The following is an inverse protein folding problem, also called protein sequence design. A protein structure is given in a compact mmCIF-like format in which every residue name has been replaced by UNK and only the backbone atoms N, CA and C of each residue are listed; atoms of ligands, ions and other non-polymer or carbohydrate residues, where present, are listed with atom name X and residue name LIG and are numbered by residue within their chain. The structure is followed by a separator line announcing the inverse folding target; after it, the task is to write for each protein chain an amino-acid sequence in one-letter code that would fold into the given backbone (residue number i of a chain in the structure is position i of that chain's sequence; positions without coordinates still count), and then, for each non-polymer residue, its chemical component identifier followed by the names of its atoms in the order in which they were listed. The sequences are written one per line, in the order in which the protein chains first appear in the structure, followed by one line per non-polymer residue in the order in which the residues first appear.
data_IF_405442401447
#
_entry.id   IF_405442401447
#
_cell.length_a   1.000
_cell.length_b   1.000
_cell.length_c   1.000
_cell.angle_alpha   90.00
_cell.angle_beta   90.00
_cell.angle_gamma   90.00
#
_symmetry.space_group_name_H-M   'P 1'
#
loop_
_entity.id
_entity.type
_entity.pdbx_description
1 polymer ?
#
# COMPACT_ATOMS: atom_id res chain seq x y z
N UNK A 1 14.69 10.72 -30.80
CA UNK A 1 15.97 10.12 -30.56
C UNK A 1 17.10 10.96 -29.25
N UNK A 2 16.96 12.08 -29.04
CA UNK A 2 17.87 12.96 -28.18
C UNK A 2 17.11 12.49 -26.57
N UNK A 3 15.83 12.19 -26.50
CA UNK A 3 14.90 11.98 -25.22
C UNK A 3 15.32 10.75 -25.07
N UNK A 4 15.17 9.37 -26.17
CA UNK A 4 15.85 8.15 -25.72
C UNK A 4 17.66 8.03 -25.27
N UNK A 5 18.06 9.08 -26.02
CA UNK A 5 19.47 8.94 -25.07
C UNK A 5 19.90 8.98 -23.77
N UNK A 6 18.77 9.97 -23.34
CA UNK A 6 18.88 10.46 -21.87
C UNK A 6 18.33 9.38 -21.04
N UNK A 7 17.49 8.88 -21.28
CA UNK A 7 16.87 7.96 -21.01
C UNK A 7 17.49 6.48 -21.17
N UNK A 8 18.24 6.29 -21.83
CA UNK A 8 19.18 5.11 -22.30
C UNK A 8 20.73 5.12 -21.08
N UNK A 9 20.96 6.32 -21.16
CA UNK A 9 21.95 6.84 -20.31
C UNK A 9 21.60 6.61 -18.82
N UNK A 10 20.25 6.88 -18.08
CA UNK A 10 19.42 6.84 -16.84
C UNK A 10 19.12 5.21 -16.53
N UNK A 11 19.34 4.61 -17.78
CA UNK A 11 18.66 3.23 -17.27
C UNK A 11 20.04 2.30 -17.43
N UNK A 12 21.04 2.57 -17.90
CA UNK A 12 22.23 2.12 -18.50
C UNK A 12 22.98 2.15 -17.20
N UNK A 13 22.60 3.43 -16.22
CA UNK A 13 23.17 3.50 -14.70
C UNK A 13 22.25 2.65 -13.82
N UNK A 14 21.51 1.94 -14.40
CA UNK A 14 20.17 1.30 -12.93
C UNK A 14 20.58 -0.72 -13.53
N UNK A 15 21.22 -0.36 -14.84
CA UNK A 15 21.27 -1.70 -14.98
C UNK A 15 22.63 -2.46 -14.08
N UNK A 16 21.66 -3.74 -13.32
CA UNK A 16 22.66 -4.32 -12.08
C UNK A 16 22.52 -3.47 -10.98
N UNK A 17 21.18 -2.98 -10.72
CA UNK A 17 20.91 -2.31 -9.62
C UNK A 17 19.58 -3.44 -9.37
N UNK A 18 19.89 -3.46 -7.90
CA UNK A 18 18.92 -5.22 -7.79
C UNK A 18 17.69 -5.30 -7.77
N UNK A 19 17.48 -6.32 -8.10
CA UNK A 19 16.07 -6.75 -7.98
C UNK A 19 15.28 -6.92 -7.13
N UNK A 20 14.00 -7.22 -7.09
CA UNK A 20 12.62 -6.42 -6.17
C UNK A 20 12.98 -7.59 -5.32
N UNK A 21 12.81 -7.36 -4.02
CA UNK A 21 12.89 -7.97 -2.70
C UNK A 21 11.49 -8.96 -2.75
N UNK A 22 11.71 -9.83 -2.22
CA UNK A 22 11.00 -11.18 -2.41
C UNK A 22 10.74 -12.11 -0.72
N UNK A 23 9.78 -12.54 -0.49
CA UNK A 23 9.73 -13.70 0.49
C UNK A 23 10.24 -14.70 0.15
N UNK A 24 11.17 -15.12 1.18
CA UNK A 24 11.61 -16.71 0.48
C UNK A 24 11.04 -17.78 0.45
N UNK A 25 10.00 -18.12 0.84
CA UNK A 25 9.33 -19.11 0.69
C UNK A 25 8.19 -18.68 -0.05
N UNK A 26 7.74 -17.83 -0.67
CA UNK A 26 6.94 -17.07 -1.67
C UNK A 26 7.84 -17.45 -3.09
N UNK A 27 9.21 -17.56 -3.17
CA UNK A 27 10.26 -17.57 -4.75
C UNK A 27 10.07 -18.79 -5.16
N UNK A 28 9.54 -18.68 -6.59
CA UNK A 28 9.58 -19.83 -7.44
C UNK A 28 10.84 -19.68 -7.77
N UNK A 29 11.94 -21.00 -8.14
CA UNK A 29 13.04 -21.18 -8.26
C UNK A 29 13.02 -21.06 -10.19
N UNK A 30 12.28 -21.48 -10.63
CA UNK A 30 11.66 -21.95 -12.36
C UNK A 30 12.00 -20.65 -13.00
N UNK A 31 11.50 -19.35 -12.15
CA UNK A 31 11.37 -18.02 -12.80
C UNK A 31 12.31 -17.41 -13.85
N UNK A 32 12.11 -17.56 -15.02
CA UNK A 32 12.28 -16.65 -16.24
C UNK A 32 12.96 -15.45 -15.52
N UNK A 33 13.80 -15.56 -15.83
CA UNK A 33 14.03 -13.57 -15.47
C UNK A 33 14.08 -12.81 -16.74
N UNK A 34 12.49 -11.99 -16.71
CA UNK A 34 12.65 -11.20 -18.17
C UNK A 34 13.42 -10.19 -18.44
N UNK A 35 14.17 -10.10 -19.31
CA UNK A 35 15.00 -9.15 -19.71
C UNK A 35 14.30 -8.11 -21.09
N UNK A 36 14.04 -6.84 -20.41
CA UNK A 36 13.45 -5.86 -20.98
C UNK A 36 14.69 -4.86 -21.70
N UNK A 37 14.53 -4.52 -22.76
CA UNK A 37 15.61 -3.96 -23.95
C UNK A 37 14.77 -3.58 -24.73
N UNK A 38 15.62 -1.86 -25.06
CA UNK A 38 15.23 -0.57 -25.92
C UNK A 38 16.19 -0.23 -26.43
N UNK A 39 16.10 -0.68 -27.83
CA UNK A 39 16.72 -0.09 -29.12
C UNK A 39 16.52 1.43 -29.38
N UNK A 40 17.40 2.07 -29.75
CA UNK A 40 17.61 3.38 -30.52
C UNK A 40 16.65 3.38 -31.48
N UNK A 41 15.71 4.31 -31.86
CA UNK A 41 14.59 4.44 -32.58
C UNK A 41 14.89 4.31 -34.03
N UNK A 42 16.07 4.55 -34.25
CA UNK A 42 16.69 4.89 -35.58
C UNK A 42 16.91 3.43 -35.95
N UNK A 43 17.30 2.64 -35.03
CA UNK A 43 17.50 1.10 -34.93
C UNK A 43 16.27 -0.09 -35.30
N UNK A 44 15.44 0.57 -34.57
CA UNK A 44 13.89 -0.13 -34.54
C UNK A 44 13.56 0.33 -35.97
N UNK A 45 13.38 1.50 -36.36
CA UNK A 45 12.67 2.33 -38.00
C UNK A 45 13.65 1.01 -39.12
N UNK A 46 15.05 1.04 -38.31
CA UNK A 46 15.64 0.02 -39.70
C UNK A 46 15.46 -1.29 -39.39
N UNK A 47 15.16 -1.94 -38.53
CA UNK A 47 14.92 -3.75 -38.06
C UNK A 47 13.40 -3.94 -38.61
N UNK A 48 12.63 -2.97 -38.33
CA UNK A 48 10.99 -3.29 -38.93
C UNK A 48 11.29 -2.44 -40.44
N UNK A 49 11.78 -2.13 -41.36
CA UNK A 49 11.83 -1.66 -42.93
C UNK A 49 11.08 -0.44 -43.02
N UNK A 50 11.04 0.29 -41.68
CA UNK A 50 10.46 2.10 -42.05
C UNK A 50 11.83 2.78 -42.51
N UNK A 51 11.08 3.83 -43.07
CA UNK A 51 12.16 4.58 -43.91
C UNK A 51 12.85 5.85 -42.80
N UNK A 52 11.85 5.98 -41.92
CA UNK A 52 11.90 7.63 -40.93
C UNK A 52 11.50 6.53 -39.41
N UNK A 53 12.34 7.26 -38.73
CA UNK A 53 11.47 7.07 -37.26
C UNK A 53 10.27 8.06 -37.24
N UNK A 54 9.81 8.75 -37.89
CA UNK A 54 8.16 9.32 -38.02
C UNK A 54 7.57 8.14 -38.28
N UNK A 55 7.82 7.56 -39.44
CA UNK A 55 6.88 6.13 -39.65
C UNK A 55 6.86 5.11 -38.89
N UNK A 56 7.61 4.71 -37.65
CA UNK A 56 7.77 4.01 -36.58
C UNK A 56 6.57 4.57 -35.43
N UNK A 57 6.84 5.95 -35.64
CA UNK A 57 5.75 6.91 -34.51
C UNK A 57 4.39 6.20 -34.89
N UNK A 58 3.97 6.57 -36.25
CA UNK A 58 3.12 6.19 -36.82
C UNK A 58 2.24 4.52 -36.91
N UNK A 59 3.99 3.71 -37.23
CA UNK A 59 3.26 2.60 -36.72
C UNK A 59 2.87 2.12 -35.23
N UNK A 60 3.47 2.62 -34.40
CA UNK A 60 3.26 3.08 -32.68
C UNK A 60 2.08 2.86 -32.42
N UNK A 61 1.62 4.38 -33.04
CA UNK A 61 -0.16 4.67 -32.88
C UNK A 61 -0.70 3.46 -33.29
N UNK A 62 -0.70 3.22 -34.57
CA UNK A 62 -1.74 2.16 -35.32
C UNK A 62 -1.97 1.14 -34.04
N UNK A 63 -0.69 0.27 -33.68
CA UNK A 63 -0.41 -0.95 -33.06
C UNK A 63 -1.38 -0.27 -31.49
N UNK A 64 -1.30 0.72 -31.03
CA UNK A 64 -1.80 0.76 -29.57
C UNK A 64 -3.47 1.09 -29.88
N UNK A 65 -4.00 1.60 -31.02
CA UNK A 65 -5.01 1.51 -31.46
C UNK A 65 -5.77 0.60 -31.83
N UNK A 66 -5.17 -0.31 -32.45
CA UNK A 66 -5.28 -1.85 -32.93
C UNK A 66 -4.16 -3.00 -32.52
N UNK A 67 -4.32 -3.49 -31.38
CA UNK A 67 -3.21 -4.52 -31.31
C UNK A 67 -3.03 -5.47 -31.68
N UNK A 68 -4.53 -6.13 -32.11
CA UNK A 68 -5.01 -7.11 -33.17
C UNK A 68 -4.96 -7.41 -34.43
N UNK A 69 -4.38 -5.93 -34.79
CA UNK A 69 -4.17 -6.03 -36.87
C UNK A 69 -2.76 -6.52 -36.68
N UNK A 70 -1.62 -5.99 -35.75
CA UNK A 70 -0.59 -6.39 -35.59
C UNK A 70 0.11 -7.88 -35.95
N UNK A 71 0.98 -7.89 -37.12
CA UNK A 71 2.00 -9.36 -37.00
C UNK A 71 2.80 -9.11 -37.05
N UNK A 72 3.58 -9.99 -35.61
CA UNK A 72 5.38 -9.89 -35.41
C UNK A 72 5.65 -10.54 -37.11
N UNK A 73 7.10 -9.67 -37.26
CA UNK A 73 7.95 -9.73 -38.35
C UNK A 73 9.27 -10.40 -37.54
N UNK A 74 9.28 -11.52 -38.50
CA UNK A 74 11.26 -12.14 -37.93
C UNK A 74 11.73 -11.30 -38.37
N UNK A 75 13.16 -10.90 -37.77
CA UNK A 75 13.87 -10.28 -37.51
C UNK A 75 15.45 -11.37 -38.38
N UNK A 76 16.13 -10.65 -38.91
CA UNK A 76 16.97 -11.60 -39.48
C UNK A 76 18.51 -11.58 -38.01
N UNK A 77 17.95 -11.01 -36.98
CA UNK A 77 18.81 -10.88 -35.75
C UNK A 77 18.26 -11.19 -34.58
N UNK A 78 18.82 -12.14 -33.86
CA UNK A 78 18.83 -12.85 -32.89
C UNK A 78 19.79 -11.84 -31.68
N UNK A 79 19.13 -11.87 -30.46
CA UNK A 79 19.38 -11.50 -29.03
C UNK A 79 19.59 -12.36 -27.95
N UNK A 80 20.58 -12.10 -27.61
CA UNK A 80 21.41 -13.91 -26.58
C UNK A 80 22.05 -12.95 -25.20
N UNK A 81 21.00 -13.46 -24.31
CA UNK A 81 20.98 -12.70 -22.88
C UNK A 81 21.46 -13.95 -21.78
N UNK A 82 22.74 -13.56 -21.59
CA UNK A 82 23.44 -14.61 -20.16
C UNK A 82 23.34 -13.68 -19.29
N UNK A 83 22.40 -13.46 -18.42
CA UNK A 83 22.11 -12.78 -17.18
C UNK A 83 22.50 -13.90 -15.68
N UNK A 84 23.55 -13.45 -15.03
CA UNK A 84 24.42 -13.87 -13.56
C UNK A 84 23.09 -13.08 -12.72
N UNK A 85 22.45 -14.04 -11.83
CA UNK A 85 21.88 -13.05 -10.89
C UNK A 85 22.52 -13.54 -9.76
N UNK A 86 22.93 -12.65 -8.44
CA UNK A 86 23.60 -12.86 -7.08
C UNK A 86 22.09 -12.35 -6.33
N UNK A 87 22.12 -13.28 -5.23
CA UNK A 87 21.11 -13.36 -3.99
C UNK A 87 21.80 -13.13 -2.99
N UNK A 88 20.57 -12.24 -2.54
CA UNK A 88 21.21 -11.39 -1.08
C UNK A 88 20.03 -11.52 -0.54
N UNK A 89 20.48 -12.41 0.79
CA UNK A 89 18.98 -12.33 1.88
C UNK A 89 18.71 -10.99 2.50
N UNK A 90 18.25 -10.32 3.10
CA UNK A 90 18.33 -9.26 3.59
C UNK A 90 16.80 -9.86 5.11
N UNK A 91 17.32 -9.08 6.24
CA UNK A 91 16.24 -9.42 7.15
C UNK A 91 16.08 -8.22 7.50
N UNK A 92 14.32 -8.59 7.86
CA UNK A 92 13.58 -7.27 8.19
C UNK A 92 12.98 -7.83 9.43
N UNK A 93 12.39 -6.73 10.32
CA UNK A 93 10.87 -7.42 10.80
C UNK A 93 9.75 -6.82 11.70
N UNK A 94 8.78 -6.64 11.43
CA UNK A 94 7.46 -6.59 11.81
C UNK A 94 7.89 -6.26 13.29
N UNK A 95 7.09 -5.21 13.83
CA UNK A 95 7.17 -5.33 15.55
C UNK A 95 5.56 -5.38 15.94
N UNK A 96 5.20 -6.19 16.80
CA UNK A 96 4.19 -6.43 17.10
C UNK A 96 3.93 -5.88 18.64
N UNK A 97 2.72 -5.49 18.99
CA UNK A 97 2.54 -5.07 20.62
C UNK A 97 0.99 -5.70 20.98
N UNK A 98 0.72 -6.02 21.94
CA UNK A 98 -0.35 -6.86 22.20
C UNK A 98 -1.07 -6.79 23.12
N UNK A 99 -2.54 -5.74 23.33
CA UNK A 99 -3.27 -5.29 24.45
C UNK A 99 -4.42 -6.45 24.36
N UNK A 100 -4.32 -7.32 25.46
CA UNK A 100 -4.93 -8.39 26.36
C UNK A 100 -7.01 -7.58 26.09
N UNK A 101 -7.66 -8.02 26.20
CA UNK A 101 -9.11 -7.91 26.05
C UNK A 101 -9.45 -8.36 27.36
N UNK A 102 -10.53 -7.82 27.54
CA UNK A 102 -10.63 -7.90 29.55
C UNK A 102 -12.43 -9.01 29.21
N UNK A 103 -12.67 -9.19 28.04
CA UNK A 103 -13.49 -10.23 28.32
C UNK A 103 -12.99 -11.75 28.00
N UNK A 104 -13.69 -12.63 29.41
CA UNK A 104 -13.30 -13.93 28.91
C UNK A 104 -13.45 -15.19 27.53
N UNK A 105 -14.43 -14.69 27.17
CA UNK A 105 -15.01 -14.82 25.54
C UNK A 105 -14.39 -14.61 24.22
N UNK A 106 -14.38 -13.00 24.38
CA UNK A 106 -13.84 -12.33 23.60
C UNK A 106 -12.55 -12.02 23.14
N UNK A 107 -11.76 -12.15 24.01
CA UNK A 107 -10.14 -11.61 24.55
C UNK A 107 -9.63 -12.57 23.02
N UNK A 108 -10.00 -13.52 22.84
CA UNK A 108 -9.06 -14.33 21.73
C UNK A 108 -9.41 -13.72 20.00
N UNK A 109 -10.42 -13.20 20.31
CA UNK A 109 -10.67 -12.20 18.91
C UNK A 109 -9.72 -10.86 18.59
N UNK A 110 -9.54 -10.76 17.92
CA UNK A 110 -7.66 -9.77 18.01
C UNK A 110 -8.49 -8.92 16.84
N UNK A 111 -8.42 -7.49 17.14
CA UNK A 111 -8.87 -6.73 15.81
C UNK A 111 -6.98 -5.96 15.95
N UNK A 112 -6.74 -5.96 14.27
CA UNK A 112 -5.26 -5.71 14.21
C UNK A 112 -4.96 -3.84 13.38
N UNK A 113 -4.34 -3.56 14.30
CA UNK A 113 -4.04 -1.81 13.51
C UNK A 113 -2.64 -2.25 12.81
N UNK A 114 -2.72 -1.69 11.72
CA UNK A 114 -1.16 -2.22 10.72
C UNK A 114 -0.90 -0.65 9.96
N UNK A 115 0.56 -0.05 10.20
CA UNK A 115 1.06 0.31 9.85
C UNK A 115 2.61 0.13 9.01
N UNK A 116 2.89 0.26 7.88
CA UNK A 116 4.27 0.32 7.35
C UNK A 116 5.36 1.12 8.81
N UNK A 117 6.36 1.17 8.70
CA UNK A 117 7.48 1.88 9.48
C UNK A 117 8.88 1.59 8.87
N UNK A 118 8.97 1.25 7.42
CA UNK A 118 9.65 1.23 6.34
C UNK A 118 9.76 2.26 5.67
N UNK A 119 10.52 2.98 5.04
CA UNK A 119 10.13 3.81 3.58
C UNK A 119 11.33 3.39 2.66
N UNK A 120 11.21 4.21 1.00
CA UNK A 120 12.10 4.00 0.25
C UNK A 120 13.64 4.32 1.00
N UNK A 121 13.71 4.82 1.99
CA UNK A 121 15.53 5.01 2.63
C UNK A 121 16.32 5.93 1.31
N UNK A 122 17.60 5.24 0.64
CA UNK A 122 18.31 6.46 -0.18
C UNK A 122 17.79 6.22 -1.22
N UNK A 123 17.33 7.72 -1.99
CA UNK A 123 16.52 7.44 -3.39
C UNK A 123 17.41 8.41 -4.32
N UNK A 124 17.03 9.13 -5.33
CA UNK A 124 17.52 9.97 -6.24
C UNK A 124 17.38 11.10 -5.87
N UNK A 125 18.81 11.87 -5.41
CA UNK A 125 18.82 13.36 -4.64
C UNK A 125 17.77 14.59 -5.27
N UNK A 126 17.46 15.30 -4.36
CA UNK A 126 16.41 16.13 -5.16
C UNK A 126 17.57 17.39 -5.48
N UNK A 127 16.53 18.55 -5.89
CA UNK A 127 17.48 20.00 -6.48
C UNK A 127 18.58 20.60 -4.84
N UNK A 128 18.42 19.79 -4.00
CA UNK A 128 19.63 20.57 -2.75
C UNK A 128 20.59 19.44 -2.42
N UNK A 129 20.66 18.59 -3.20
CA UNK A 129 21.70 17.42 -3.05
C UNK A 129 21.42 16.24 -2.14
N UNK A 130 19.89 16.30 -1.62
CA UNK A 130 19.55 15.77 -0.62
C UNK A 130 18.78 14.09 -1.39
N UNK A 131 18.99 12.93 -0.57
CA UNK A 131 19.23 11.40 -1.53
C UNK A 131 17.98 10.66 -0.74
N UNK A 132 18.02 11.92 0.60
CA UNK A 132 17.06 10.37 2.46
C UNK A 132 15.71 11.21 2.24
N UNK A 133 14.99 9.51 1.91
CA UNK A 133 13.80 9.58 1.65
C UNK A 133 12.99 9.25 3.50
N UNK A 134 12.52 10.42 3.94
CA UNK A 134 12.66 10.33 5.20
C UNK A 134 11.43 9.69 5.61
N UNK A 135 9.96 9.75 4.63
CA UNK A 135 8.57 9.17 5.28
C UNK A 135 7.91 9.91 6.01
N UNK A 136 7.90 11.47 6.40
CA UNK A 136 7.39 12.05 7.66
C UNK A 136 5.82 11.57 7.58
N UNK A 137 5.53 11.67 5.86
CA UNK A 137 3.68 11.04 5.82
C UNK A 137 3.53 9.55 5.80
N UNK A 138 4.07 9.20 5.11
CA UNK A 138 4.54 7.71 3.78
C UNK A 138 3.90 6.77 5.53
N UNK A 139 5.23 6.38 5.95
CA UNK A 139 5.19 5.66 6.90
C UNK A 139 5.22 6.22 8.51
N UNK A 140 5.68 7.45 8.39
CA UNK A 140 5.90 7.91 9.51
C UNK A 140 4.65 8.48 10.42
N UNK A 141 3.52 8.74 9.84
CA UNK A 141 2.70 9.33 9.95
C UNK A 141 1.32 8.50 10.44
N UNK A 142 1.14 7.18 10.08
CA UNK A 142 0.50 5.87 10.41
C UNK A 142 1.63 5.46 11.46
N UNK A 143 2.71 5.39 11.89
CA UNK A 143 3.59 4.29 12.90
C UNK A 143 3.14 5.46 13.98
N UNK A 144 3.04 6.38 14.00
CA UNK A 144 2.81 7.70 15.48
C UNK A 144 1.27 7.71 15.45
N UNK A 145 0.33 7.57 14.61
CA UNK A 145 -0.70 7.46 14.60
C UNK A 145 -1.23 6.17 15.76
N UNK A 146 -0.34 4.76 15.58
CA UNK A 146 -0.94 3.74 16.06
C UNK A 146 -0.52 3.45 17.34
N UNK A 147 1.10 4.04 17.37
CA UNK A 147 1.38 4.34 19.11
C UNK A 147 0.90 5.06 19.87
N UNK A 148 0.19 6.54 19.51
CA UNK A 148 -0.91 7.48 19.98
C UNK A 148 -1.85 6.75 20.66
N UNK A 149 -2.92 5.68 19.38
CA UNK A 149 -4.16 4.98 19.89
C UNK A 149 -3.23 3.42 21.07
N UNK A 150 -2.58 3.15 21.01
CA UNK A 150 -2.32 2.48 22.03
C UNK A 150 -1.62 2.97 22.90
N UNK A 151 -1.51 3.94 23.28
CA UNK A 151 -1.40 4.77 24.70
C UNK A 151 -2.42 5.28 24.86
N UNK A 152 -3.39 5.58 24.29
CA UNK A 152 -4.73 6.09 24.80
C UNK A 152 -5.63 4.88 24.94
N UNK A 153 -5.55 3.80 24.66
CA UNK A 153 -6.23 2.48 24.68
C UNK A 153 -5.83 1.82 26.38
N UNK A 154 -4.47 2.37 26.21
CA UNK A 154 -3.83 1.46 27.56
C UNK A 154 -4.26 2.42 28.74
N UNK A 155 -4.62 3.90 28.70
CA UNK A 155 -4.99 4.95 29.49
C UNK A 155 -6.58 4.40 30.03
N UNK A 156 -7.39 3.81 28.89
CA UNK A 156 -8.70 3.60 28.72
C UNK A 156 -8.97 2.21 29.63
N UNK A 157 -8.35 1.26 29.42
CA UNK A 157 -7.88 0.41 30.10
C UNK A 157 -7.52 0.42 31.74
N UNK A 158 -6.37 1.07 31.63
CA UNK A 158 -6.24 1.07 33.71
C UNK A 158 -7.59 1.73 33.89
N UNK A 159 -8.37 3.16 33.28
CA UNK A 159 -9.34 3.56 33.72
C UNK A 159 -10.36 2.62 33.64
N UNK A 160 -10.90 1.49 33.36
CA UNK A 160 -11.63 0.34 33.38
C UNK A 160 -12.22 0.28 32.49
N UNK A 161 -12.26 1.32 31.24
CA UNK A 161 -12.79 1.32 30.07
C UNK A 161 -12.31 0.78 28.84
N UNK A 162 -11.21 -0.63 29.14
CA UNK A 162 -10.63 -1.04 28.30
C UNK A 162 -11.73 -1.57 26.97
N UNK A 163 -10.92 -2.62 25.84
CA UNK A 163 -11.42 -3.20 24.73
C UNK A 163 -11.94 -4.78 25.46
N UNK A 164 -13.38 -5.31 25.05
CA UNK A 164 -13.85 -6.40 25.59
C UNK A 164 -12.87 -7.55 25.04
N UNK A 165 -12.16 -7.45 22.87
CA UNK A 165 -11.39 -8.27 22.54
C UNK A 165 -9.90 -7.50 22.68
N UNK A 166 -9.16 -8.31 22.28
CA UNK A 166 -7.81 -7.86 21.93
C UNK A 166 -7.49 -6.89 21.60
N UNK A 167 -6.61 -6.29 21.09
CA UNK A 167 -5.45 -5.33 20.22
C UNK A 167 -4.57 -5.76 19.64
N UNK A 168 -3.82 -5.87 18.38
CA UNK A 168 -2.65 -5.83 18.00
C UNK A 168 -2.13 -4.58 17.28
N UNK A 169 -1.09 -4.08 17.92
CA UNK A 169 -0.73 -3.29 16.94
C UNK A 169 0.46 -3.83 16.51
N UNK A 170 0.18 -3.73 14.89
CA UNK A 170 1.44 -3.99 13.74
C UNK A 170 1.91 -3.36 13.13
N UNK A 171 3.38 -3.16 13.34
CA UNK A 171 4.14 -2.34 12.49
C UNK A 171 4.70 -3.08 11.46
N UNK A 172 4.56 -3.17 10.63
CA UNK A 172 5.58 -4.15 9.19
C UNK A 172 6.79 -3.38 8.46
N UNK A 173 7.37 -4.43 7.78
CA UNK A 173 8.25 -3.90 6.66
C UNK A 173 8.50 -4.30 5.55
N UNK A 174 8.96 -3.51 4.94
CA UNK A 174 8.91 -3.98 3.55
C UNK A 174 7.84 -3.80 2.66
N UNK A 175 7.03 -2.88 3.27
CA UNK A 175 5.99 -2.39 2.34
C UNK A 175 6.13 -1.93 0.63
N UNK A 176 6.89 -0.70 1.14
CA UNK A 176 7.86 -0.24 -0.22
C UNK A 176 8.23 -1.30 -1.03
N UNK A 177 8.58 -2.31 -0.55
CA UNK A 177 9.36 -3.39 -1.39
C UNK A 177 7.96 -4.37 -2.52
N UNK A 178 6.99 -4.16 -2.00
CA UNK A 178 5.65 -5.01 -2.21
C UNK A 178 4.97 -5.55 -1.13
N UNK A 179 4.36 -4.98 -0.12
CA UNK A 179 3.74 -5.41 1.26
C UNK A 179 4.56 -6.56 1.69
N UNK A 180 5.34 -6.75 2.04
CA UNK A 180 6.54 -8.20 2.81
C UNK A 180 6.19 -8.55 3.66
N UNK A 181 6.13 -7.19 4.45
CA UNK A 181 5.74 -7.89 6.09
C UNK A 181 4.38 -8.31 6.34
N UNK A 182 3.17 -7.03 5.99
CA UNK A 182 2.20 -7.79 6.00
C UNK A 182 1.71 -9.28 5.32
N UNK A 183 2.33 -9.22 4.06
CA UNK A 183 2.00 -10.86 3.41
C UNK A 183 2.73 -11.99 4.51
N UNK A 184 3.82 -11.72 5.05
CA UNK A 184 4.31 -12.58 5.52
C UNK A 184 3.48 -12.56 7.21
N UNK A 185 3.30 -11.65 7.79
CA UNK A 185 2.48 -11.58 9.04
C UNK A 185 1.22 -12.57 8.41
N UNK A 186 0.34 -12.28 7.44
CA UNK A 186 -0.95 -12.78 7.59
C UNK A 186 -1.38 -14.24 7.02
N UNK A 187 0.13 -14.61 6.50
CA UNK A 187 0.74 -16.17 6.41
C UNK A 187 1.14 -16.98 6.84
N UNK A 188 1.60 -15.91 8.52
CA UNK A 188 2.15 -16.61 9.70
C UNK A 188 1.88 -15.80 11.06
N UNK A 189 0.76 -15.47 11.38
CA UNK A 189 0.07 -14.66 11.80
C UNK A 189 0.35 -15.57 13.32
N UNK A 190 0.60 -14.21 14.59
CA UNK A 190 0.76 -14.98 15.72
C UNK A 190 -0.47 -15.54 16.64
N UNK A 191 -1.66 -15.02 15.99
CA UNK A 191 -3.00 -15.74 16.55
C UNK A 191 -3.45 -15.84 14.62
N UNK A 192 -4.27 -17.15 15.03
CA UNK A 192 -4.85 -17.88 13.90
C UNK A 192 -5.92 -16.78 13.07
N UNK A 193 -5.41 -16.72 11.64
CA UNK A 193 -5.85 -15.41 10.57
C UNK A 193 -7.58 -14.97 11.03
N UNK A 194 -8.17 -16.61 11.44
CA UNK A 194 -9.67 -16.93 11.57
C UNK A 194 -10.54 -16.08 12.62
N UNK A 195 -9.25 -15.83 13.50
CA UNK A 195 -9.73 -15.16 15.07
C UNK A 195 -9.44 -13.05 14.95
N UNK A 196 -8.92 -12.89 13.56
CA UNK A 196 -8.91 -11.66 13.69
C UNK A 196 -9.92 -10.95 12.66
N UNK A 197 -10.44 -9.80 13.98
CA UNK A 197 -12.15 -9.60 13.71
C UNK A 197 -12.43 -8.50 12.51
N UNK A 198 -11.23 -7.59 12.33
CA UNK A 198 -11.17 -6.86 11.66
C UNK A 198 -9.60 -6.15 11.34
N UNK A 199 -9.00 -5.93 10.34
CA UNK A 199 -7.88 -4.86 9.98
C UNK A 199 -8.15 -3.79 9.96
N UNK A 200 -7.58 -2.73 10.97
CA UNK A 200 -7.38 -1.16 10.60
C UNK A 200 -5.76 -0.67 10.05
N UNK A 201 -5.45 -0.68 8.68
CA UNK A 201 -4.55 -0.54 8.34
C UNK A 201 -4.75 1.41 8.03
N UNK A 202 -3.78 1.88 7.99
CA UNK A 202 -3.20 3.40 8.51
C UNK A 202 -1.77 3.77 7.91
N UNK A 203 -1.93 4.54 6.86
CA UNK A 203 -0.77 4.94 5.89
C UNK A 203 -1.29 6.30 5.05
N UNK A 204 -0.15 6.97 5.52
CA UNK A 204 -0.28 8.67 4.96
C UNK A 204 -1.51 9.63 5.64
N UNK A 205 -1.62 9.53 6.86
CA UNK A 205 -2.72 10.12 7.69
C UNK A 205 -2.40 11.52 8.30
N UNK A 206 -1.00 12.05 8.07
CA UNK A 206 -0.12 13.61 8.46
C UNK A 206 -0.30 14.64 7.68
N UNK A 207 -0.75 14.39 6.27
CA UNK A 207 -0.42 15.76 5.61
C UNK A 207 -2.19 15.62 4.53
N UNK A 208 -2.44 16.62 3.84
CA UNK A 208 -3.37 16.79 2.90
C UNK A 208 -3.13 16.27 1.47
N UNK A 209 -4.00 16.19 0.33
CA UNK A 209 -4.01 16.28 -0.94
C UNK A 209 -4.15 17.21 -1.68
N UNK A 210 -4.20 17.41 -2.81
CA UNK A 210 -3.84 19.09 -3.36
C UNK A 210 -5.61 19.14 -3.85
N UNK A 211 -6.83 18.10 -3.78
CA UNK A 211 -8.15 18.69 -3.30
C UNK A 211 -8.34 19.19 -2.49
N UNK A 212 -7.71 18.76 -1.05
CA UNK A 212 -8.34 18.98 0.06
C UNK A 212 -7.06 20.18 0.71
N UNK A 213 -6.22 21.12 -0.04
CA UNK A 213 -6.00 22.10 0.53
C UNK A 213 -6.96 23.05 1.43
N UNK A 214 -7.63 23.79 0.91
CA UNK A 214 -8.66 24.63 1.52
C UNK A 214 -9.83 23.81 2.42
N UNK A 215 -9.73 22.15 2.59
CA UNK A 215 -10.98 21.80 3.75
C UNK A 215 -10.05 20.61 4.06
N UNK A 216 -9.05 20.63 5.25
CA UNK A 216 -8.66 19.86 5.79
C UNK A 216 -8.98 18.28 6.70
N UNK A 217 -10.44 18.69 7.01
CA UNK A 217 -11.04 17.91 7.84
C UNK A 217 -11.93 16.69 7.29
N UNK A 218 -10.93 15.81 6.48
CA UNK A 218 -11.12 14.75 5.51
C UNK A 218 -9.89 13.15 6.06
N UNK A 219 -10.65 12.24 5.41
CA UNK A 219 -10.10 10.84 4.90
C UNK A 219 -10.84 10.07 4.23
N UNK A 220 -9.83 9.60 3.29
CA UNK A 220 -9.84 8.61 2.75
C UNK A 220 -10.02 7.26 3.54
N UNK A 221 -11.33 6.45 3.28
CA UNK A 221 -11.86 5.40 3.73
C UNK A 221 -11.52 4.31 2.80
N UNK A 222 -10.68 3.35 2.34
CA UNK A 222 -10.54 2.12 1.46
C UNK A 222 -11.53 1.00 2.42
N UNK A 223 -11.62 -0.23 1.76
CA UNK A 223 -12.97 -0.86 2.30
C UNK A 223 -14.06 -0.55 2.87
N UNK A 224 -14.47 -1.24 4.17
CA UNK A 224 -15.60 -0.82 4.97
C UNK A 224 -16.56 -0.78 4.23
N UNK A 225 -17.81 -0.03 3.82
CA UNK A 225 -18.64 -0.56 2.80
C UNK A 225 -18.57 -1.54 1.81
N UNK A 226 -17.19 -1.81 1.14
CA UNK A 226 -17.38 -2.08 -0.04
C UNK A 226 -17.02 -3.77 0.78
N UNK A 227 -16.55 -3.57 1.87
CA UNK A 227 -16.44 -5.53 2.28
C UNK A 227 -17.41 -6.01 3.67
N UNK A 228 -18.02 -4.64 4.13
CA UNK A 228 -18.51 -5.15 5.44
C UNK A 228 -19.28 -3.85 6.10
N UNK A 229 -20.59 -3.90 5.71
CA UNK A 229 -22.02 -2.77 5.80
C UNK A 229 -21.50 -2.96 7.79
N UNK A 230 -21.05 -4.37 8.34
CA UNK A 230 -21.29 -4.10 9.94
C UNK A 230 -19.78 -2.75 10.55
N UNK A 231 -18.85 -3.45 9.34
CA UNK A 231 -17.55 -2.33 9.72
C UNK A 231 -17.91 -0.63 9.59
N UNK A 232 -18.61 -0.46 8.18
CA UNK A 232 -18.47 0.62 7.72
C UNK A 232 -19.68 1.20 8.77
N UNK A 233 -20.84 0.87 9.31
CA UNK A 233 -21.77 1.45 10.21
C UNK A 233 -20.93 2.01 11.65
N UNK A 234 -19.76 0.89 12.11
CA UNK A 234 -18.92 1.49 13.29
C UNK A 234 -17.92 2.56 12.95
N UNK A 235 -17.57 2.34 12.05
CA UNK A 235 -16.70 3.61 11.38
C UNK A 235 -17.42 4.73 10.95
N UNK A 236 -18.79 4.88 11.17
CA UNK A 236 -19.40 6.22 10.45
C UNK A 236 -20.20 6.69 11.94
N UNK A 237 -20.47 5.66 13.13
CA UNK A 237 -20.70 5.62 14.33
C UNK A 237 -19.71 6.61 15.39
N UNK A 238 -18.03 6.00 15.05
CA UNK A 238 -17.01 6.86 15.36
C UNK A 238 -17.11 7.92 15.08
N UNK A 239 -17.33 8.22 14.26
CA UNK A 239 -16.80 9.77 13.13
C UNK A 239 -17.73 10.63 13.66
N UNK A 240 -18.90 10.21 14.07
CA UNK A 240 -20.18 11.27 14.12
C UNK A 240 -19.99 11.16 15.84
N UNK A 241 -19.12 10.65 16.83
CA UNK A 241 -19.00 10.30 17.62
C UNK A 241 -18.01 11.36 18.38
N UNK A 242 -16.97 12.09 17.71
CA UNK A 242 -15.84 12.29 17.50
C UNK A 242 -14.98 13.23 16.89
N UNK A 243 -14.72 13.53 15.74
CA UNK A 243 -14.57 14.12 14.75
C UNK A 243 -14.94 14.75 13.53
N UNK A 244 -16.05 14.18 13.29
CA UNK A 244 -17.33 14.47 12.20
C UNK A 244 -16.24 15.11 10.78
N UNK A 245 -15.14 14.23 10.89
CA UNK A 245 -14.52 14.32 9.41
C UNK A 245 -15.15 13.81 8.01
N UNK A 246 -14.98 14.63 7.00
CA UNK A 246 -15.26 13.63 5.36
C UNK A 246 -14.64 12.72 5.68
N UNK A 247 -15.60 11.49 5.56
CA UNK A 247 -15.07 9.99 5.21
C UNK A 247 -15.26 9.75 3.81
N UNK A 248 -14.59 10.16 2.91
CA UNK A 248 -14.32 10.06 1.72
C UNK A 248 -13.97 8.55 0.92
N UNK A 249 -14.99 7.99 0.22
CA UNK A 249 -14.99 6.63 -0.64
C UNK A 249 -14.76 6.78 -1.98
N UNK A 250 -13.92 8.10 -1.88
CA UNK A 250 -13.57 8.20 -3.71
C UNK A 250 -12.40 7.13 -4.35
N UNK A 251 -11.33 6.33 -3.57
CA UNK A 251 -11.18 5.15 -4.00
C UNK A 251 -11.14 3.90 -3.47
N UNK A 252 -12.46 3.67 -2.47
CA UNK A 252 -13.26 3.11 -2.60
C UNK A 252 -14.00 1.83 -3.43
N UNK A 253 -12.88 1.59 -4.57
CA UNK A 253 -13.20 1.36 -6.01
C UNK A 253 -12.33 0.46 -6.94
N UNK A 254 -13.35 -0.97 -6.68
CA UNK A 254 -12.46 -2.19 -7.26
C UNK A 254 -11.41 -1.86 -8.81
N UNK A 255 -12.25 -0.99 -9.08
CA UNK A 255 -12.30 -0.46 -10.74
C UNK A 255 -11.27 0.60 -10.87
N UNK A 256 -10.79 1.48 -9.83
CA UNK A 256 -9.92 2.89 -10.08
C UNK A 256 -8.51 2.52 -10.65
N UNK A 257 -8.30 3.63 -11.46
CA UNK A 257 -7.33 3.02 -12.02
C UNK A 257 -5.81 3.46 -11.97
N UNK A 258 -5.97 4.11 -10.71
CA UNK A 258 -4.56 4.08 -9.30
C UNK A 258 -4.66 3.21 -8.45
N UNK A 259 -5.64 2.28 -8.48
CA UNK A 259 -5.76 0.73 -7.32
C UNK A 259 -4.86 0.89 -6.28
N UNK A 260 -5.62 2.30 -5.59
CA UNK A 260 -5.15 2.28 -3.99
C UNK A 260 -5.87 1.42 -3.47
N UNK A 261 -7.06 0.76 -3.75
CA UNK A 261 -7.71 -0.41 -3.44
C UNK A 261 -6.80 -1.73 -2.30
N UNK A 262 -5.91 -2.28 -3.87
CA UNK A 262 -4.92 -3.32 -3.49
C UNK A 262 -3.14 -2.39 -3.28
N UNK A 263 -2.81 -1.34 -2.58
CA UNK A 263 -1.87 -0.64 -2.86
C UNK A 263 -1.05 -0.55 -0.83
N UNK A 264 -1.76 -0.82 -0.05
CA UNK A 264 -1.24 -0.64 1.09
C UNK A 264 -1.31 -2.07 1.54
N UNK A 265 -0.87 -2.33 2.71
CA UNK A 265 -0.53 -3.74 4.03
C UNK A 265 -2.52 -4.20 4.36
N UNK A 266 -3.38 -3.84 4.05
CA UNK A 266 -4.53 -3.85 4.53
C UNK A 266 -5.25 -5.17 3.75
N UNK A 267 -4.79 -5.22 2.61
CA UNK A 267 -4.81 -5.91 1.31
C UNK A 267 -4.35 -7.28 1.10
N UNK A 268 -3.65 -7.69 2.37
CA UNK A 268 -2.82 -8.85 2.52
C UNK A 268 -3.49 -10.05 3.62
N UNK A 269 -4.77 -8.88 4.45
CA UNK A 269 -5.49 -9.17 5.29
C UNK A 269 -6.76 -9.39 4.66
N UNK A 270 -7.14 -8.67 3.57
CA UNK A 270 -9.23 -9.06 2.76
C UNK A 270 -8.41 -10.00 1.91
N UNK A 271 -7.22 -10.20 0.99
CA UNK A 271 -6.94 -11.71 0.46
C UNK A 271 -7.55 -12.82 1.40
N UNK A 272 -7.60 -12.80 2.70
CA UNK A 272 -7.87 -13.68 3.30
C UNK A 272 -9.05 -13.92 4.08
N UNK A 273 -9.54 -12.72 3.85
CA UNK A 273 -11.24 -12.84 3.93
C UNK A 273 -11.50 -11.71 5.43
N UNK A 274 -10.48 -11.58 6.01
CA UNK A 274 -10.65 -10.51 6.76
C UNK A 274 -11.51 -8.88 6.52
N UNK A 275 -12.27 -8.55 6.68
CA UNK A 275 -12.81 -7.14 6.72
C UNK A 275 -11.96 -6.25 6.85
N UNK A 276 -11.53 -5.36 6.48
CA UNK A 276 -10.78 -3.92 7.04
C UNK A 276 -10.63 -2.54 6.66
N UNK A 277 -10.78 -1.86 7.07
CA UNK A 277 -10.58 -0.08 6.49
C UNK A 277 -9.27 0.07 6.52
N UNK A 278 -9.20 1.23 5.20
CA UNK A 278 -7.66 1.68 5.21
C UNK A 278 -8.16 3.16 5.21
N UNK A 279 -7.27 3.80 6.15
CA UNK A 279 -7.21 5.14 6.55
C UNK A 279 -5.91 5.94 5.67
N UNK A 280 -6.42 6.90 4.61
CA UNK A 280 -5.68 7.12 3.64
C UNK A 280 -5.89 9.12 3.61
N UNK A 281 -4.73 10.00 3.25
CA UNK A 281 -4.80 11.13 2.83
C UNK A 281 -4.92 11.85 1.09
N UNK A 282 -4.61 10.17 0.71
CA UNK A 282 -4.33 11.27 -0.71
C UNK A 282 -2.97 11.41 -0.81
N UNK A 283 -2.57 11.27 -2.16
CA UNK A 283 -0.98 11.44 -2.54
C UNK A 283 -0.65 12.87 -2.82
N UNK A 284 0.26 13.22 -2.39
CA UNK A 284 0.65 14.82 -2.36
C UNK A 284 1.89 15.09 -3.52
N UNK A 285 2.34 16.40 -3.62
CA UNK A 285 3.87 16.64 -4.22
C UNK A 285 5.34 16.32 -3.88
N UNK A 286 4.99 15.57 -2.30
CA UNK A 286 6.38 15.26 -1.46
C UNK A 286 6.23 13.36 -1.71
N UNK A 287 5.38 12.80 -2.34
CA UNK A 287 5.16 11.51 -1.91
C UNK A 287 6.48 11.01 -2.60
N UNK A 288 7.09 10.06 -2.11
CA UNK A 288 7.85 9.35 -2.16
C UNK A 288 9.24 10.34 -2.72
N UNK A 289 9.42 11.42 -1.99
CA UNK A 289 10.72 12.31 -2.04
C UNK A 289 11.36 12.32 -0.55
N UNK A 290 12.64 12.73 -0.89
CA UNK A 290 13.26 13.41 0.23
C UNK A 290 12.89 14.59 0.90
N UNK A 291 11.84 15.72 0.24
CA UNK A 291 10.87 16.10 0.89
C UNK A 291 9.76 15.88 1.51
N UNK A 292 9.44 14.68 1.62
CA UNK A 292 8.42 14.14 2.21
C UNK A 292 9.05 14.48 4.21
N UNK A 293 9.16 15.44 4.79
CA UNK A 293 9.59 15.86 5.95
C UNK A 293 8.59 16.16 6.94
N UNK A 294 9.03 16.15 8.33
CA UNK A 294 8.20 16.00 9.42
C UNK A 294 7.80 18.14 9.63
N UNK A 295 8.07 18.87 8.81
CA UNK A 295 7.97 20.76 9.39
C UNK A 295 6.48 20.23 7.92
N UNK A 296 6.31 19.50 7.30
CA UNK A 296 5.17 19.57 6.44
C UNK A 296 3.95 18.98 6.98
N UNK A 297 3.77 18.35 7.96
CA UNK A 297 3.24 17.33 8.89
C UNK A 297 1.78 18.61 9.55
N UNK A 298 0.71 17.99 8.94
CA UNK A 298 -0.55 18.53 9.57
C UNK A 298 -0.90 18.18 10.82
N UNK A 299 0.10 18.34 11.80
CA UNK A 299 -0.66 17.91 13.04
C UNK A 299 -1.97 17.63 13.56
N UNK A 300 -3.02 18.99 13.49
CA UNK A 300 -4.30 19.34 13.89
C UNK A 300 -4.97 17.86 13.04
N UNK A 301 -4.83 17.92 11.64
CA UNK A 301 -5.86 16.84 10.94
C UNK A 301 -5.04 15.54 11.27
N UNK A 302 -3.94 15.25 11.59
CA UNK A 302 -3.02 13.84 12.29
C UNK A 302 -3.80 13.54 13.78
N UNK A 303 -3.87 14.49 14.48
CA UNK A 303 -4.82 14.22 15.79
C UNK A 303 -6.18 14.10 15.43
N UNK A 304 -6.82 14.53 14.77
CA UNK A 304 -8.24 14.41 14.27
C UNK A 304 -8.42 12.49 13.78
N UNK A 305 -7.48 12.93 12.62
CA UNK A 305 -7.69 11.03 12.21
C UNK A 305 -7.24 9.89 13.51
N UNK A 306 -6.44 10.62 14.09
CA UNK A 306 -5.79 9.25 15.09
C UNK A 306 -7.01 9.24 15.98
N UNK A 307 -7.54 10.13 16.56
CA UNK A 307 -8.59 10.17 17.31
C UNK A 307 -9.86 9.22 16.94
N UNK A 308 -10.27 9.66 15.57
CA UNK A 308 -10.89 8.59 14.87
C UNK A 308 -10.44 7.08 14.31
N UNK A 309 -9.68 7.05 14.21
CA UNK A 309 -8.30 5.08 14.47
C UNK A 309 -8.76 5.04 15.74
N UNK A 310 -8.46 5.34 17.00
CA UNK A 310 -8.71 5.14 18.19
C UNK A 310 -9.84 5.12 18.61
N UNK A 311 -11.06 5.61 18.06
CA UNK A 311 -12.54 5.44 18.38
C UNK A 311 -13.14 4.07 17.79
N UNK A 312 -12.98 4.32 16.47
CA UNK A 312 -13.16 3.20 15.42
C UNK A 312 -12.97 1.94 16.28
N UNK A 313 -11.55 1.62 16.54
CA UNK A 313 -10.83 0.47 17.25
C UNK A 313 -11.45 -0.22 18.01
N UNK A 314 -11.79 1.45 19.17
CA UNK A 314 -12.44 0.78 20.42
C UNK A 314 -13.97 0.50 20.09
N UNK A 315 -14.81 1.19 19.02
CA UNK A 315 -16.19 0.39 18.60
C UNK A 315 -16.07 -1.36 18.29
N UNK A 316 -15.10 -1.25 17.43
CA UNK A 316 -14.73 -2.64 17.24
C UNK A 316 -14.11 -3.69 18.24
N UNK A 317 -13.94 -3.48 18.97
CA UNK A 317 -13.51 -3.88 19.69
C UNK A 317 -14.56 -4.44 20.62
N UNK A 318 -15.30 -3.40 20.80
CA UNK A 318 -16.47 -3.70 22.09
C UNK A 318 -17.97 -4.05 21.80
N UNK A 319 -17.98 -4.26 20.43
CA UNK A 319 -19.26 -4.39 19.72
C UNK A 319 -19.30 -6.16 20.23
N UNK A 320 -20.70 -6.29 19.98
CA UNK A 320 -21.05 -8.06 20.71
C UNK A 320 -20.86 -8.62 19.55
N UNK A 321 -21.00 -8.34 17.78
CA UNK A 321 -21.11 -9.55 17.24
C UNK A 321 -19.91 -8.93 16.29
N UNK A 322 -18.97 -9.90 16.10
CA UNK A 322 -17.61 -9.32 14.35
C UNK A 322 -18.20 -9.18 13.58
N UNK A 323 -18.22 -8.25 13.02
CA UNK A 323 -18.18 -7.56 11.60
C UNK A 323 -17.96 -8.38 10.40
N UNK A 324 -19.24 -8.84 9.58
CA UNK A 324 -19.09 -9.74 8.89
C UNK A 324 -18.74 -9.16 7.10
N UNK A 325 -18.10 -9.98 6.52
CA UNK A 325 -17.96 -9.92 5.28
C UNK A 325 -18.69 -10.22 4.50
N UNK A 326 -19.93 -9.61 3.81
CA UNK A 326 -20.91 -9.11 3.56
C UNK A 326 -21.25 -8.68 2.09
N UNK A 327 -20.40 -8.45 1.78
CA UNK A 327 -20.36 -7.69 -0.02
C UNK A 327 -19.70 -9.10 -1.23
N UNK A 328 -21.14 -9.19 -1.66
CA UNK A 328 -20.55 -10.46 -2.50
C UNK A 328 -19.36 -10.46 -3.58
N UNK A 329 -20.24 -9.00 -4.42
CA UNK A 329 -19.61 -8.74 -5.51
C UNK A 329 -17.76 -8.81 -5.04
N UNK A 330 -17.38 -8.04 -3.66
CA UNK A 330 -15.81 -8.04 -3.32
C UNK A 330 -15.53 -9.49 -3.22
N UNK A 331 -16.08 -10.22 -2.80
CA UNK A 331 -16.33 -11.98 -2.30
C UNK A 331 -15.65 -12.80 -4.15
N UNK A 332 -16.45 -12.30 -4.85
CA UNK A 332 -16.46 -12.84 -6.20
C UNK A 332 -15.21 -12.21 -6.57
N UNK A 333 -15.25 -10.92 -6.54
CA UNK A 333 -13.64 -10.36 -7.35
C UNK A 333 -12.61 -10.57 -6.93
N UNK A 334 -12.51 -10.78 -5.46
CA UNK A 334 -10.99 -11.43 -4.67
C UNK A 334 -10.34 -12.76 -4.98
N UNK A 335 -11.85 -13.27 -4.75
CA UNK A 335 -11.19 -15.07 -4.79
C UNK A 335 -11.33 -15.38 -6.43
N UNK A 336 -11.27 -14.75 -7.47
CA UNK A 336 -11.17 -15.61 -8.87
C UNK A 336 -9.94 -14.97 -9.23
N UNK A 337 -8.95 -14.01 -8.57
CA UNK A 337 -8.27 -13.91 -8.77
C UNK A 337 -6.73 -14.75 -8.14
N UNK A 338 -6.85 -14.88 -7.44
CA UNK A 338 -5.98 -16.26 -6.77
C UNK A 338 -5.45 -17.31 -7.62
#
# INVERSE_FOLDING_TARGET
PEGFIQNAQQSQSRLGAGGRLSLSYLRDNDQITPAWNSVNPELAAKLLGQDSVSELVELSEEIKTNASGFKPIELEYALSHDVSVNENTVKASNIAAFLEGSDPLLKNEVVVLSAHHDHVGIGRPDSTGDAIYNGADDDGSGTVGLLNTAQAMLVAKKAGAGPKRSVLFLHVSGEEEGLLGSRYYSDHPIYPIENTVANINVDMIGRVDKEHEENKDYIYVIGGEIISSGLDSLLRSANEATVNLDLSNRYNDLEDPNQFYRRSDHWNFGRLGVPFIFFFNGVHADYHRPSDSIEKIEWEALAKRTQLLYTTTAMIANTENRPEVDNREFIEKTQEGN
#
